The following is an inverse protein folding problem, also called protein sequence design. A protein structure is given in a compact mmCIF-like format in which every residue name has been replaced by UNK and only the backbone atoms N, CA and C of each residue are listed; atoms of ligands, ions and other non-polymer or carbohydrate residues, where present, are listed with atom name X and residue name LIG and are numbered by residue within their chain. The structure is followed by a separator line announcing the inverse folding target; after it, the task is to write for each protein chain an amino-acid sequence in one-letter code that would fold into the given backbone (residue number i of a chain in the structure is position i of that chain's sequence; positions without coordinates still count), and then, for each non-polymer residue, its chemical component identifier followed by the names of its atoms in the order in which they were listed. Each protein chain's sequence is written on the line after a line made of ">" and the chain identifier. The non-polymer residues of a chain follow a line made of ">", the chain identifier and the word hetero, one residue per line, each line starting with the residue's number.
data_IF_633811469997
#
_entry.id   IF_633811469997
#
_cell.length_a   1.000
_cell.length_b   1.000
_cell.length_c   1.000
_cell.angle_alpha   90.00
_cell.angle_beta   90.00
_cell.angle_gamma   90.00
#
_symmetry.space_group_name_H-M   'P 1'
#
loop_
_entity.id
_entity.type
_entity.pdbx_description
1 polymer ?
#
# COMPACT_ATOMS: atom_id res chain seq x y z
N UNK A 1 -12.11 -2.51 -17.25
CA UNK A 1 -13.18 -1.69 -16.61
C UNK A 1 -12.49 -0.27 -15.87
N UNK A 2 -12.96 0.87 -15.60
CA UNK A 2 -12.76 1.73 -14.62
C UNK A 2 -13.07 1.85 -13.05
N UNK A 3 -12.45 2.23 -12.14
CA UNK A 3 -12.69 2.57 -10.73
C UNK A 3 -12.47 3.89 -10.42
N UNK A 4 -13.21 4.29 -9.58
CA UNK A 4 -12.97 5.66 -8.76
C UNK A 4 -12.64 5.70 -7.56
N UNK A 5 -11.41 6.52 -7.15
CA UNK A 5 -10.71 6.07 -6.20
C UNK A 5 -10.75 7.60 -5.18
N UNK A 6 -11.18 7.84 -4.22
CA UNK A 6 -11.59 8.90 -3.34
C UNK A 6 -10.03 9.17 -2.99
N UNK A 7 -9.54 9.92 -2.73
CA UNK A 7 -8.21 11.01 -1.70
C UNK A 7 -8.64 12.26 -0.96
N UNK A 8 -9.57 12.06 -0.63
CA UNK A 8 -10.40 13.02 0.23
C UNK A 8 -9.37 13.57 1.43
N UNK A 9 -9.39 12.12 2.41
CA UNK A 9 -9.00 11.84 3.90
C UNK A 9 -7.43 11.82 3.64
N UNK A 10 -7.09 11.68 2.87
CA UNK A 10 -5.02 11.85 2.42
C UNK A 10 -4.72 12.56 1.81
N UNK A 11 -5.19 13.24 0.63
CA UNK A 11 -4.73 14.21 -0.01
C UNK A 11 -5.69 15.67 0.39
N UNK A 12 -6.50 15.73 0.74
CA UNK A 12 -7.63 17.16 0.65
C UNK A 12 -8.73 17.05 -0.43
N UNK A 13 -8.48 16.13 -1.29
CA UNK A 13 -9.16 16.30 -3.24
C UNK A 13 -10.41 15.73 -3.20
N UNK A 14 -11.36 16.47 -3.62
CA UNK A 14 -12.43 16.11 -3.50
C UNK A 14 -13.23 15.50 -4.95
N UNK A 15 -12.61 15.81 -5.48
CA UNK A 15 -12.12 14.51 -7.38
C UNK A 15 -11.88 13.44 -6.86
N UNK A 16 -12.66 12.90 -7.14
CA UNK A 16 -12.40 11.30 -7.48
C UNK A 16 -11.43 10.93 -8.46
N UNK A 17 -10.26 10.08 -8.86
CA UNK A 17 -9.64 9.82 -9.95
C UNK A 17 -9.62 8.53 -10.22
N UNK A 18 -10.21 8.63 -11.58
CA UNK A 18 -10.34 7.54 -12.39
C UNK A 18 -9.21 6.63 -13.07
N UNK A 19 -9.34 5.64 -12.35
CA UNK A 19 -7.87 4.80 -12.28
C UNK A 19 -8.48 3.31 -13.29
N UNK A 20 -7.94 3.16 -14.55
CA UNK A 20 -8.33 2.09 -15.44
C UNK A 20 -7.78 0.74 -14.50
N UNK A 21 -8.53 -0.32 -14.95
CA UNK A 21 -7.80 -1.79 -15.13
C UNK A 21 -7.16 -1.94 -16.08
N UNK A 22 -5.87 -1.71 -16.10
CA UNK A 22 -5.24 -1.80 -17.07
C UNK A 22 -3.92 -2.61 -17.31
N UNK A 23 -3.37 -3.79 -17.63
CA UNK A 23 -2.54 -4.43 -17.53
C UNK A 23 -1.05 -3.93 -16.41
N UNK A 24 -0.81 -2.84 -17.01
CA UNK A 24 -0.21 -2.22 -15.81
C UNK A 24 -0.17 -1.40 -14.27
N UNK A 25 -1.73 -1.09 -14.16
CA UNK A 25 -2.38 -1.17 -12.53
C UNK A 25 -2.42 -2.29 -11.86
N UNK A 26 -2.94 -3.44 -12.31
CA UNK A 26 -2.89 -4.61 -12.29
C UNK A 26 -1.99 -5.16 -11.56
N UNK A 27 -0.75 -4.99 -12.32
CA UNK A 27 0.18 -5.55 -12.14
C UNK A 27 1.35 -4.68 -11.11
N UNK A 28 0.80 -3.73 -10.74
CA UNK A 28 1.59 -2.89 -10.05
C UNK A 28 1.00 -3.13 -8.61
N UNK A 29 -0.69 -3.15 -8.80
CA UNK A 29 -1.06 -3.74 -7.40
C UNK A 29 -0.37 -4.95 -7.07
N UNK A 30 -0.59 -6.42 -7.65
CA UNK A 30 -0.07 -7.48 -7.25
C UNK A 30 1.53 -7.27 -6.98
N UNK A 31 2.57 -6.17 -7.59
CA UNK A 31 3.83 -6.02 -6.86
C UNK A 31 3.39 -5.07 -5.50
N UNK A 32 2.81 -4.56 -5.33
CA UNK A 32 2.67 -4.07 -3.75
C UNK A 32 2.24 -5.26 -3.01
N UNK A 33 1.31 -6.49 -3.60
CA UNK A 33 0.62 -7.48 -2.35
C UNK A 33 1.76 -8.45 -1.76
N UNK A 34 2.74 -8.71 -3.05
CA UNK A 34 4.01 -9.00 -2.97
C UNK A 34 5.03 -8.76 -2.07
N UNK A 35 5.40 -7.51 -2.05
CA UNK A 35 6.14 -6.81 -1.55
C UNK A 35 5.47 -6.70 0.24
N UNK A 36 4.17 -6.81 0.43
CA UNK A 36 3.41 -6.79 1.77
C UNK A 36 4.24 -8.09 2.43
N UNK A 37 3.60 -8.98 1.77
CA UNK A 37 3.85 -10.82 2.00
C UNK A 37 5.76 -11.06 2.21
N UNK A 38 6.11 -10.05 1.36
CA UNK A 38 7.96 -9.97 1.90
C UNK A 38 8.34 -9.78 3.10
N UNK A 39 7.42 -8.01 3.14
CA UNK A 39 7.85 -7.63 4.70
C UNK A 39 7.25 -8.62 5.71
N UNK A 40 6.03 -9.57 5.97
CA UNK A 40 6.37 -10.20 6.58
C UNK A 40 7.23 -11.52 7.10
N UNK A 41 7.24 -12.05 6.38
CA UNK A 41 8.32 -13.43 5.81
C UNK A 41 9.32 -12.56 6.42
N UNK A 42 10.28 -11.52 6.19
CA UNK A 42 11.60 -10.82 6.31
C UNK A 42 10.80 -10.41 7.73
N UNK A 43 10.03 -10.13 8.90
CA UNK A 43 10.03 -9.40 9.87
C UNK A 43 9.51 -11.19 10.74
N UNK A 44 9.33 -12.05 10.28
CA UNK A 44 8.67 -13.58 10.81
C UNK A 44 10.54 -14.36 10.73
N UNK A 45 11.16 -14.17 9.54
CA UNK A 45 12.47 -14.86 9.77
C UNK A 45 13.79 -14.11 10.15
N UNK A 46 13.68 -12.94 10.59
CA UNK A 46 14.96 -11.93 10.89
C UNK A 46 15.32 -12.29 11.64
N UNK A 47 16.54 -12.59 12.14
CA UNK A 47 17.49 -13.38 13.61
C UNK A 47 18.15 -11.64 13.94
N UNK A 48 18.61 -11.84 15.74
CA UNK A 48 19.02 -10.62 16.41
C UNK A 48 20.10 -10.24 16.09
N UNK A 49 20.89 -9.98 14.77
CA UNK A 49 22.40 -9.95 14.00
C UNK A 49 21.73 -8.65 13.80
N UNK A 50 23.23 -7.52 14.00
CA UNK A 50 23.11 -6.50 13.30
C UNK A 50 23.26 -6.34 11.83
N UNK A 51 23.69 -7.82 11.20
CA UNK A 51 23.22 -7.75 9.64
C UNK A 51 21.88 -8.02 9.19
N UNK A 52 21.26 -8.69 10.31
CA UNK A 52 19.70 -8.84 10.14
C UNK A 52 18.67 -8.38 10.01
N UNK A 53 19.58 -7.37 10.88
CA UNK A 53 18.55 -5.84 11.04
C UNK A 53 18.88 -5.00 9.90
N UNK A 54 19.76 -4.75 9.52
CA UNK A 54 20.17 -3.98 8.37
C UNK A 54 19.36 -4.44 7.18
N UNK A 55 19.51 -5.50 6.79
CA UNK A 55 18.41 -6.40 5.88
C UNK A 55 16.74 -5.73 6.29
N UNK A 56 16.14 -5.61 7.35
CA UNK A 56 14.89 -5.44 7.57
C UNK A 56 14.84 -3.85 7.39
N UNK A 57 16.02 -3.05 7.75
CA UNK A 57 15.85 -1.59 7.25
C UNK A 57 15.58 -1.23 6.11
N UNK A 58 16.62 -1.84 5.16
CA UNK A 58 16.52 -2.41 3.25
C UNK A 58 15.23 -2.39 3.11
N UNK A 59 14.93 -3.55 3.76
CA UNK A 59 13.17 -4.13 3.34
C UNK A 59 12.46 -3.32 3.95
N UNK A 60 11.89 -2.22 4.55
CA UNK A 60 11.61 -1.03 4.98
C UNK A 60 11.76 0.27 4.30
N UNK A 61 12.75 0.65 3.76
CA UNK A 61 12.89 1.78 2.70
C UNK A 61 12.62 1.25 1.57
N UNK A 62 13.33 -0.04 0.98
CA UNK A 62 12.18 -0.55 -0.22
C UNK A 62 10.50 -0.54 -0.34
N UNK A 63 10.17 -0.70 0.43
CA UNK A 63 8.57 -0.94 1.33
C UNK A 63 8.09 0.31 1.26
N UNK A 64 8.83 1.34 1.35
CA UNK A 64 8.07 2.83 1.96
C UNK A 64 7.63 3.52 0.10
N UNK A 65 9.32 3.32 -0.36
CA UNK A 65 9.71 4.21 -1.62
C UNK A 65 8.92 3.47 -2.45
N UNK A 66 8.74 2.07 -2.55
CA UNK A 66 7.76 1.62 -3.88
C UNK A 66 5.95 1.67 -3.57
N UNK A 67 5.48 1.91 -2.15
CA UNK A 67 4.13 1.77 -1.92
C UNK A 67 3.90 3.46 -2.02
N UNK A 68 4.57 4.88 -1.85
CA UNK A 68 4.64 5.75 -2.73
C UNK A 68 4.40 6.40 -3.69
N UNK A 69 5.37 5.33 -4.51
CA UNK A 69 5.71 5.44 -6.14
C UNK A 69 4.41 4.16 -6.90
N UNK A 70 3.84 3.29 -5.90
CA UNK A 70 2.20 2.70 -6.40
C UNK A 70 1.03 4.23 -6.54
N UNK A 71 0.98 4.85 -5.07
CA UNK A 71 0.29 5.49 -5.25
C UNK A 71 0.41 6.41 -6.55
N UNK A 72 1.44 7.50 -6.46
CA UNK A 72 1.68 8.24 -7.26
C UNK A 72 0.95 7.87 -8.68
N UNK A 73 1.55 6.73 -8.84
CA UNK A 73 1.96 6.52 -10.07
C UNK A 73 0.71 5.88 -10.88
N UNK A 74 -0.58 5.51 -9.94
CA UNK A 74 -2.03 4.42 -9.93
C UNK A 74 -2.85 5.78 -10.36
N UNK A 75 -2.98 6.89 -9.02
CA UNK A 75 -4.06 7.50 -9.57
C UNK A 75 -3.47 8.83 -10.25
N UNK A 76 -1.62 9.13 -10.70
CA UNK A 76 -1.31 10.17 -11.85
C UNK A 76 -1.70 11.33 -10.67
N UNK A 77 -0.70 11.22 -9.83
CA UNK A 77 -0.89 12.56 -8.89
C UNK A 77 -0.23 13.47 -9.63
N UNK A 78 -0.34 14.96 -9.66
CA UNK A 78 0.57 16.09 -9.20
C UNK A 78 2.25 16.13 -8.64
N UNK A 79 3.20 17.09 -9.02
CA UNK A 79 4.13 17.27 -8.01
C UNK A 79 3.73 17.28 -6.85
N UNK A 80 2.61 18.24 -6.57
CA UNK A 80 1.72 18.75 -5.57
C UNK A 80 1.37 17.91 -4.23
N UNK A 81 0.28 16.66 -5.20
CA UNK A 81 -0.04 15.83 -4.61
C UNK A 81 0.56 14.56 -3.83
N UNK A 82 2.03 14.57 -5.05
CA UNK A 82 2.34 13.46 -4.72
C UNK A 82 3.77 13.74 -3.28
N UNK A 83 3.95 14.71 -3.34
CA UNK A 83 4.61 15.28 -2.25
C UNK A 83 4.17 15.26 -0.94
N UNK A 84 2.69 15.75 -1.07
CA UNK A 84 1.90 14.96 -0.03
C UNK A 84 1.97 13.86 0.94
N UNK A 85 1.96 12.67 -0.01
CA UNK A 85 2.26 11.23 0.16
C UNK A 85 3.48 11.43 0.41
N UNK A 86 4.32 11.50 -0.08
CA UNK A 86 5.84 11.74 0.62
C UNK A 86 5.84 12.05 2.30
N UNK A 87 4.84 13.21 2.56
CA UNK A 87 4.77 13.96 4.22
C UNK A 87 3.64 12.98 4.89
N UNK A 88 3.14 11.99 4.63
CA UNK A 88 2.48 10.83 5.05
C UNK A 88 3.22 9.84 6.13
N UNK A 89 2.62 9.55 6.88
CA UNK A 89 2.94 9.04 8.00
C UNK A 89 2.94 7.17 7.16
N UNK A 90 3.78 6.33 7.61
CA UNK A 90 4.23 4.93 6.58
C UNK A 90 2.56 4.41 7.09
N UNK A 91 1.77 4.25 7.99
CA UNK A 91 1.05 3.40 8.14
C UNK A 91 -0.06 4.12 7.36
N UNK A 92 -0.22 5.51 7.00
CA UNK A 92 -1.04 6.05 6.23
C UNK A 92 -1.12 5.72 4.79
N UNK A 93 0.09 6.25 4.78
CA UNK A 93 0.39 5.53 3.28
C UNK A 93 -0.01 4.28 2.98
N UNK A 94 0.13 3.03 4.22
CA UNK A 94 0.62 1.72 3.47
C UNK A 94 -1.36 1.43 3.46
N UNK A 95 -2.02 1.94 4.62
CA UNK A 95 -3.77 2.14 4.58
C UNK A 95 -4.21 2.53 3.32
N UNK A 96 -3.02 3.75 2.41
CA UNK A 96 -4.22 4.41 1.12
C UNK A 96 -3.60 3.22 0.24
N UNK A 97 -2.36 2.36 -0.04
CA UNK A 97 -2.46 2.18 -0.90
C UNK A 97 -3.38 0.66 -1.01
N UNK A 98 -3.15 0.07 0.34
CA UNK A 98 -4.44 -1.37 0.32
C UNK A 98 -5.53 -1.00 -0.18
N UNK A 99 -6.44 0.40 0.17
CA UNK A 99 -7.26 0.30 -0.07
C UNK A 99 -8.03 0.96 -1.53
N UNK A 100 -6.82 1.71 -2.10
CA UNK A 100 -6.45 1.41 -3.91
C UNK A 100 -6.07 0.08 -4.30
N UNK A 101 -5.65 -0.97 -3.61
CA UNK A 101 -5.74 -2.45 -4.41
C UNK A 101 -6.90 -3.04 -4.15
N UNK A 102 -7.73 -3.03 -2.90
CA UNK A 102 -8.98 -3.35 -2.97
C UNK A 102 -9.92 -3.04 -3.87
N UNK A 103 -10.18 -1.16 -4.51
CA UNK A 103 -10.85 -1.11 -5.10
C UNK A 103 -10.39 -1.47 -6.62
N UNK A 104 -9.23 -1.27 -6.96
CA UNK A 104 -8.91 -2.13 -8.42
C UNK A 104 -9.36 -3.62 -8.73
N UNK A 105 -9.29 -4.51 -7.28
CA UNK A 105 -9.60 -5.78 -7.69
C UNK A 105 -10.38 -6.32 -6.85
N UNK A 106 -11.35 -5.05 -6.59
CA UNK A 106 -12.64 -5.53 -6.63
C UNK A 106 -12.76 -6.69 -4.97
N UNK A 107 -11.64 -6.49 -4.15
CA UNK A 107 -11.40 -7.51 -3.11
C UNK A 107 -11.93 -6.42 -1.93
N UNK A 108 -13.31 -6.40 -1.51
CA UNK A 108 -13.25 -5.66 -0.52
C UNK A 108 -12.63 -5.79 0.25
N UNK A 109 -11.88 -5.05 1.14
CA UNK A 109 -11.18 -4.86 2.42
C UNK A 109 -12.27 -4.79 3.35
N UNK A 110 -12.35 -5.85 3.91
CA UNK A 110 -13.51 -5.87 4.93
C UNK A 110 -12.76 -5.70 6.61
N UNK A 111 -13.10 -4.67 6.45
CA UNK A 111 -12.19 -4.31 8.40
C UNK A 111 -12.32 -5.52 9.01
N UNK A 112 -11.55 -5.80 9.66
CA UNK A 112 -11.22 -6.85 10.77
C UNK A 112 -12.61 -6.57 11.45
N UNK A 113 -13.45 -7.30 11.90
CA UNK A 113 -14.62 -7.26 12.88
C UNK A 113 -13.85 -7.43 14.41
N UNK A 114 -13.98 -6.99 15.33
CA UNK A 114 -13.95 -7.41 17.26
C UNK A 114 -14.09 -9.00 17.14
N UNK A 115 -14.91 -9.59 16.05
CA UNK A 115 -15.31 -10.88 16.03
C UNK A 115 -14.18 -11.87 15.56
N UNK A 116 -13.56 -11.49 14.65
CA UNK A 116 -11.88 -12.25 14.30
C UNK A 116 -11.66 -12.69 15.56
N UNK A 117 -11.82 -13.19 16.42
CA UNK A 117 -10.57 -13.71 17.48
C UNK A 117 -10.35 -14.75 17.06
N UNK A 118 -8.65 -15.11 16.85
CA UNK A 118 -7.87 -15.78 16.17
C UNK A 118 -8.25 -17.15 16.54
N UNK A 119 -7.01 -18.00 15.95
CA UNK A 119 -7.56 -19.45 15.94
C UNK A 119 -7.71 -20.31 17.09
N UNK A 120 -8.80 -20.99 17.35
CA UNK A 120 -8.78 -21.28 18.45
C UNK A 120 -7.36 -22.61 18.77
N UNK A 121 -7.12 -22.66 19.55
CA UNK A 121 -6.14 -23.35 20.30
C UNK A 121 -6.00 -25.25 19.88
#
# INVERSE_FOLDING_TARGET
>A
MSVKISAKQELGVTKLFEVKESNKNIRATWELQKMMTKLSIVQETVGDSPADFEKVIDTMLDVQTKTINYIVNTLGLDDKQAAKVDEMEFNDTMTFAVRISSELLHIEAQPADEKETGLED
#
